data_IF_108601577838
#
_entry.id   IF_108601577838
#
_cell.length_a   1.000
_cell.length_b   1.000
_cell.length_c   1.000
_cell.angle_alpha   90.00
_cell.angle_beta   90.00
_cell.angle_gamma   90.00
#
_symmetry.space_group_name_H-M   'P 1'
#
loop_
_entity.id
_entity.type
_entity.pdbx_description
1 polymer ?
#
# COMPACT_ATOMS: atom_id res chain seq x y z
N UNK A 1 -38.28 51.58 17.52
CA UNK A 1 -37.62 50.88 17.31
C UNK A 1 -36.33 51.44 16.44
N UNK A 2 -35.42 52.43 16.97
CA UNK A 2 -34.74 53.42 16.89
C UNK A 2 -34.40 52.79 15.11
N UNK A 3 -33.47 53.75 14.90
CA UNK A 3 -33.30 52.94 12.85
C UNK A 3 -32.03 52.47 13.26
N UNK A 4 -31.18 52.58 14.08
CA UNK A 4 -29.15 52.26 14.79
C UNK A 4 -29.63 51.10 15.22
N UNK A 5 -31.36 50.86 15.93
CA UNK A 5 -31.27 49.08 15.98
C UNK A 5 -31.75 48.27 15.55
N UNK A 6 -32.84 49.04 13.93
CA UNK A 6 -32.86 48.51 12.81
C UNK A 6 -31.82 47.59 12.26
N UNK A 7 -30.64 48.47 11.90
CA UNK A 7 -29.23 48.23 10.89
C UNK A 7 -28.87 47.61 11.94
N UNK A 8 -28.29 47.61 12.81
CA UNK A 8 -27.47 46.12 14.04
C UNK A 8 -27.89 45.10 13.85
N UNK A 9 -29.26 44.88 14.10
CA UNK A 9 -30.57 43.77 14.33
C UNK A 9 -30.24 42.85 12.53
N UNK A 10 -30.33 44.32 11.35
CA UNK A 10 -30.17 43.51 10.07
C UNK A 10 -28.60 42.84 9.89
N UNK A 11 -27.54 43.42 10.50
CA UNK A 11 -26.10 43.05 10.62
C UNK A 11 -25.54 42.00 10.93
N UNK A 12 -26.24 41.80 12.35
CA UNK A 12 -25.96 40.52 12.98
C UNK A 12 -27.11 39.75 12.33
N UNK A 13 -28.06 39.71 11.86
CA UNK A 13 -28.74 38.80 11.60
C UNK A 13 -27.84 37.74 10.14
N UNK A 14 -27.16 39.16 8.97
CA UNK A 14 -26.66 38.43 8.06
C UNK A 14 -25.18 37.65 8.35
N UNK A 15 -24.51 38.00 9.02
CA UNK A 15 -23.31 37.51 9.98
C UNK A 15 -23.52 36.48 10.92
N UNK A 16 -24.83 35.81 11.02
CA UNK A 16 -25.09 34.48 11.93
C UNK A 16 -25.54 33.87 10.76
N UNK A 17 -26.26 34.40 9.31
CA UNK A 17 -26.33 33.46 8.69
C UNK A 17 -25.09 33.15 7.63
N UNK A 18 -24.43 33.87 7.50
CA UNK A 18 -23.23 33.53 7.06
C UNK A 18 -22.24 32.20 7.81
N UNK A 19 -22.22 32.47 8.85
CA UNK A 19 -21.41 31.62 10.09
C UNK A 19 -22.21 30.35 10.12
N UNK A 20 -23.71 30.08 10.09
CA UNK A 20 -24.64 29.15 9.74
C UNK A 20 -23.66 28.28 8.61
N UNK A 21 -23.91 29.45 7.15
CA UNK A 21 -23.84 28.60 5.75
C UNK A 21 -22.06 27.94 5.78
N UNK A 22 -20.85 29.06 6.45
CA UNK A 22 -19.95 28.28 6.20
C UNK A 22 -20.06 26.89 7.69
N UNK A 23 -20.74 26.79 8.55
CA UNK A 23 -20.44 25.36 9.29
C UNK A 23 -21.01 24.29 8.34
N UNK A 24 -22.39 24.88 8.13
CA UNK A 24 -22.78 23.76 6.74
C UNK A 24 -21.91 22.84 5.92
N UNK A 25 -21.39 24.15 5.08
CA UNK A 25 -20.54 23.48 4.45
C UNK A 25 -18.99 22.89 4.61
N UNK A 26 -18.71 23.19 6.48
CA UNK A 26 -17.55 22.15 7.01
C UNK A 26 -18.05 21.12 7.53
N UNK A 27 -19.14 21.00 7.91
CA UNK A 27 -20.18 19.84 8.06
C UNK A 27 -20.38 19.09 6.92
N UNK A 28 -20.76 19.47 5.52
CA UNK A 28 -20.24 18.84 4.26
C UNK A 28 -19.09 18.17 3.78
N UNK A 29 -18.28 18.91 4.18
CA UNK A 29 -16.52 18.41 3.98
C UNK A 29 -15.95 17.45 4.88
N UNK A 30 -16.11 17.49 6.14
CA UNK A 30 -16.10 16.64 7.19
C UNK A 30 -16.44 15.12 7.00
N UNK A 31 -18.09 15.11 6.33
CA UNK A 31 -18.77 14.05 5.81
C UNK A 31 -18.16 13.50 4.74
N UNK A 32 -17.69 13.78 3.47
CA UNK A 32 -17.17 13.78 2.54
C UNK A 32 -15.73 13.30 2.78
N UNK A 33 -14.79 13.89 3.63
CA UNK A 33 -13.61 13.12 4.22
C UNK A 33 -13.85 11.82 4.51
N UNK A 34 -14.68 11.66 5.78
CA UNK A 34 -15.25 10.62 6.47
C UNK A 34 -15.99 9.42 5.33
N UNK A 35 -16.40 9.64 4.50
CA UNK A 35 -16.74 8.48 2.83
C UNK A 35 -15.44 8.62 2.21
N UNK A 36 -14.80 9.35 2.27
CA UNK A 36 -13.51 9.21 1.26
C UNK A 36 -12.41 8.07 1.56
N UNK A 37 -12.41 8.31 3.22
CA UNK A 37 -11.63 7.55 3.94
C UNK A 37 -12.55 6.10 4.05
N UNK A 38 -13.55 6.14 4.52
CA UNK A 38 -14.43 4.90 4.46
C UNK A 38 -13.95 4.30 2.68
N UNK A 39 -14.01 4.61 1.41
CA UNK A 39 -13.86 4.01 0.55
C UNK A 39 -12.16 3.78 -0.28
N UNK A 40 -11.48 4.88 -0.01
CA UNK A 40 -10.61 4.49 -0.39
C UNK A 40 -9.25 3.88 0.65
N UNK A 41 -9.56 4.13 1.75
CA UNK A 41 -8.61 3.06 2.90
C UNK A 41 -9.36 1.44 2.61
N UNK A 42 -10.25 0.87 1.88
CA UNK A 42 -11.08 -0.34 1.80
C UNK A 42 -9.79 -0.98 0.62
N UNK A 43 -8.92 -0.86 -0.11
CA UNK A 43 -7.62 -1.63 -0.57
C UNK A 43 -7.37 -2.27 0.24
N UNK A 44 -7.80 -2.62 1.32
CA UNK A 44 -7.10 -3.56 2.58
C UNK A 44 -5.99 -4.32 1.84
N UNK A 45 -4.69 -3.86 1.98
CA UNK A 45 -3.10 -4.10 1.95
C UNK A 45 -3.03 -5.39 3.01
N UNK A 46 -3.22 -6.75 2.82
CA UNK A 46 -3.23 -7.60 3.81
C UNK A 46 -2.01 -7.70 4.48
N UNK A 47 -0.91 -7.43 3.05
CA UNK A 47 0.63 -7.28 3.87
C UNK A 47 0.69 -6.55 4.87
N UNK A 48 0.13 -5.45 5.12
CA UNK A 48 0.36 -3.96 5.89
C UNK A 48 -0.68 -4.40 6.89
N UNK A 49 -1.40 -5.27 7.34
CA UNK A 49 -2.62 -5.48 8.25
C UNK A 49 -1.94 -6.10 9.38
N UNK A 50 -2.15 -5.83 10.62
CA UNK A 50 -1.65 -6.50 11.96
C UNK A 50 -2.42 -7.26 12.31
N UNK A 51 -2.29 -8.59 13.67
CA UNK A 51 -2.99 -9.44 13.72
C UNK A 51 -4.47 -8.73 14.31
N UNK A 52 -4.29 -7.53 15.31
CA UNK A 52 -6.08 -6.97 15.63
C UNK A 52 -6.75 -6.72 14.34
N UNK A 53 -5.99 -6.03 13.22
CA UNK A 53 -7.15 -5.68 12.31
C UNK A 53 -7.69 -6.71 11.38
N UNK A 54 -7.01 -7.71 11.53
CA UNK A 54 -8.09 -9.02 10.86
C UNK A 54 -8.98 -9.83 11.99
N UNK A 55 -8.67 -9.60 12.95
CA UNK A 55 -9.51 -9.87 13.97
C UNK A 55 -11.01 -9.04 14.10
N UNK A 56 -10.78 -7.98 13.24
CA UNK A 56 -12.26 -6.94 13.58
C UNK A 56 -12.50 -7.60 12.11
N UNK A 57 -12.27 -8.15 11.44
CA UNK A 57 -12.89 -8.49 9.65
C UNK A 57 -13.01 -10.03 9.20
N UNK A 58 -12.89 -10.52 10.44
CA UNK A 58 -12.89 -11.91 10.25
C UNK A 58 -14.23 -12.33 11.13
N UNK A 59 -15.58 -12.81 10.40
CA UNK A 59 -16.84 -12.88 11.54
C UNK A 59 -16.71 -14.37 11.10
N UNK A 60 -17.31 -15.00 13.08
CA UNK A 60 -16.86 -16.09 13.31
C UNK A 60 -17.88 -16.46 14.08
N UNK A 61 -19.00 -17.35 12.81
CA UNK A 61 -20.41 -17.79 13.46
C UNK A 61 -20.18 -19.40 13.00
N UNK A 62 -20.37 -19.82 14.36
CA UNK A 62 -20.93 -21.84 14.76
C UNK A 62 -20.47 -22.51 13.56
N UNK A 63 -18.91 -22.83 13.52
CA UNK A 63 -18.50 -23.39 12.60
C UNK A 63 -17.93 -22.95 11.43
N UNK A 64 -18.64 -21.58 10.74
CA UNK A 64 -18.11 -21.06 9.54
C UNK A 64 -17.58 -20.05 9.98
N UNK A 65 -15.97 -19.80 9.33
CA UNK A 65 -15.46 -18.77 9.36
C UNK A 65 -15.84 -18.07 8.21
N UNK A 66 -16.55 -16.96 8.04
CA UNK A 66 -16.71 -15.83 7.16
C UNK A 66 -15.86 -14.67 7.05
N UNK A 67 -14.97 -14.61 5.50
CA UNK A 67 -13.76 -13.81 5.75
C UNK A 67 -14.95 -12.59 4.72
N UNK A 68 -14.64 -11.57 5.48
CA UNK A 68 -15.31 -9.96 4.85
C UNK A 68 -14.80 -10.40 2.97
N UNK A 69 -15.57 -9.80 1.89
CA UNK A 69 -15.60 -9.68 0.48
C UNK A 69 -14.32 -9.05 0.79
N UNK A 70 -14.14 -7.64 1.11
CA UNK A 70 -13.44 -7.09 0.86
C UNK A 70 -11.66 -7.63 0.80
N UNK A 71 -11.69 -8.38 2.42
CA UNK A 71 -10.01 -9.21 1.92
C UNK A 71 -10.12 -10.29 0.75
N UNK A 72 -10.57 -10.59 0.95
CA UNK A 72 -11.03 -11.45 -0.69
C UNK A 72 -10.69 -10.85 -2.26
N UNK A 73 -11.15 -9.60 -2.51
CA UNK A 73 -11.26 -8.76 -2.91
C UNK A 73 -10.10 -7.79 -3.05
N UNK A 74 -8.75 -7.98 -2.34
CA UNK A 74 -7.31 -7.71 -1.75
C UNK A 74 -6.86 -8.95 -2.42
N UNK A 75 -6.95 -9.72 -1.68
CA UNK A 75 -5.98 -11.32 -1.65
C UNK A 75 -6.28 -11.70 -4.15
N UNK A 76 -7.18 -10.91 -4.70
CA UNK A 76 -7.12 -11.83 -5.51
C UNK A 76 -6.98 -10.59 -6.21
N UNK A 77 -6.73 -9.05 -5.63
CA UNK A 77 -5.85 -7.95 -6.71
C UNK A 77 -4.54 -8.41 -6.59
N UNK A 78 -4.08 -8.91 -5.87
CA UNK A 78 -2.56 -9.01 -5.59
C UNK A 78 -1.76 -10.41 -5.83
N UNK A 79 -2.69 -10.99 -6.40
CA UNK A 79 -2.48 -12.64 -7.07
C UNK A 79 -2.14 -13.12 -6.15
N UNK A 80 -2.63 -13.43 -4.90
CA UNK A 80 -2.27 -14.22 -3.70
C UNK A 80 -3.01 -14.96 -3.34
N UNK A 81 -3.07 -15.82 -2.31
CA UNK A 81 -3.75 -16.88 -1.77
C UNK A 81 -3.86 -16.44 -0.42
N UNK A 82 -4.94 -17.12 0.07
CA UNK A 82 -5.34 -16.93 1.75
C UNK A 82 -5.68 -18.32 2.23
N UNK A 83 -5.34 -18.46 3.58
CA UNK A 83 -5.78 -19.46 3.98
C UNK A 83 -5.77 -19.83 5.65
N UNK A 84 -6.29 -19.62 6.84
CA UNK A 84 -6.67 -20.21 7.93
C UNK A 84 -6.63 -21.62 8.20
N UNK A 85 -5.92 -21.23 9.42
CA UNK A 85 -5.75 -22.96 10.00
C UNK A 85 -5.78 -22.64 11.38
N UNK A 86 -6.01 -24.12 12.21
CA UNK A 86 -6.24 -24.28 13.17
C UNK A 86 -4.45 -24.79 14.31
N UNK A 87 -5.01 -24.60 15.43
CA UNK A 87 -3.60 -24.64 16.02
C UNK A 87 -2.87 -26.20 15.40
N UNK A 88 -4.18 -27.37 15.42
CA UNK A 88 -3.41 -28.56 14.50
C UNK A 88 -2.76 -28.52 13.50
N UNK A 89 -3.33 -27.55 12.80
CA UNK A 89 -2.78 -27.14 11.39
C UNK A 89 -4.04 -27.99 10.32
N UNK A 90 -4.70 -28.52 10.84
CA UNK A 90 -6.09 -28.19 9.56
C UNK A 90 -7.00 -26.90 9.35
N UNK A 91 -7.41 -27.05 8.31
CA UNK A 91 -7.82 -25.66 7.40
C UNK A 91 -8.81 -25.91 7.67
N UNK A 92 -9.42 -24.26 8.30
CA UNK A 92 -10.85 -23.92 8.01
C UNK A 92 -10.88 -23.05 7.46
N UNK A 93 -10.81 -22.22 6.43
CA UNK A 93 -10.88 -21.67 5.59
C UNK A 93 -9.82 -21.31 4.30
N UNK A 94 -9.99 -21.73 2.88
CA UNK A 94 -9.43 -21.43 1.81
C UNK A 94 -9.27 -20.30 0.88
N UNK A 95 -8.69 -19.63 0.37
CA UNK A 95 -9.32 -18.36 -0.74
C UNK A 95 -8.34 -18.67 -1.61
N UNK A 96 -8.34 -19.00 -3.22
CA UNK A 96 -7.37 -19.20 -4.13
C UNK A 96 -6.08 -19.89 -3.80
N UNK A 97 -6.16 -20.83 -2.94
CA UNK A 97 -4.71 -21.54 -2.29
C UNK A 97 -4.83 -22.33 -3.79
N UNK A 98 -3.53 -22.19 -4.04
CA UNK A 98 -3.15 -22.81 -5.68
C UNK A 98 -2.52 -24.96 -5.01
N UNK A 99 -2.16 -25.60 -6.05
CA UNK A 99 -2.58 -27.36 -5.30
C UNK A 99 -1.35 -27.31 -5.19
N UNK A 100 -0.56 -26.53 -5.30
CA UNK A 100 1.77 -26.31 -4.33
C UNK A 100 0.93 -26.24 -3.11
N UNK A 101 0.17 -25.53 -2.53
CA UNK A 101 -0.39 -25.35 -1.07
C UNK A 101 -0.59 -26.68 -0.28
N UNK A 102 -0.06 -27.16 0.55
CA UNK A 102 -0.62 -28.09 1.70
C UNK A 102 -1.70 -28.12 1.85
N UNK A 103 -2.73 -29.28 2.10
CA UNK A 103 -3.86 -29.16 2.27
C UNK A 103 -4.60 -29.33 3.65
N UNK A 104 -3.45 -29.68 4.64
CA UNK A 104 -3.14 -30.47 5.99
C UNK A 104 -1.66 -29.55 6.17
N UNK A 105 -1.39 -29.04 7.38
CA UNK A 105 0.22 -28.94 7.87
C UNK A 105 0.43 -30.24 9.08
N UNK A 106 1.49 -30.94 8.96
CA UNK A 106 2.10 -31.64 10.38
C UNK A 106 3.14 -30.28 10.96
N UNK A 107 2.83 -30.15 12.47
CA UNK A 107 3.59 -28.99 13.30
C UNK A 107 4.97 -28.50 12.59
N UNK A 108 5.60 -29.60 12.47
CA UNK A 108 7.02 -29.64 11.42
C UNK A 108 7.28 -28.79 10.30
N UNK A 109 6.21 -29.46 9.33
CA UNK A 109 5.85 -29.11 8.54
C UNK A 109 5.58 -27.62 8.04
N UNK A 110 5.24 -27.15 8.82
CA UNK A 110 4.62 -25.70 9.17
C UNK A 110 5.58 -25.13 9.53
N UNK A 111 6.35 -25.16 10.38
CA UNK A 111 7.23 -24.14 11.03
C UNK A 111 8.56 -24.12 9.46
N UNK A 112 8.64 -25.36 8.77
CA UNK A 112 9.40 -25.62 7.62
C UNK A 112 9.46 -24.74 6.71
N UNK A 113 8.04 -24.85 6.32
CA UNK A 113 7.26 -23.92 5.44
C UNK A 113 7.51 -22.20 5.51
N UNK A 114 7.03 -22.04 6.59
CA UNK A 114 7.71 -20.48 7.14
C UNK A 114 8.76 -20.49 7.39
N UNK A 115 9.40 -20.73 7.58
CA UNK A 115 11.23 -20.47 8.60
C UNK A 115 12.02 -20.53 6.87
N UNK A 116 11.66 -21.72 5.87
CA UNK A 116 12.31 -21.36 4.43
C UNK A 116 11.89 -20.77 3.78
N UNK A 117 12.00 -19.66 3.86
CA UNK A 117 11.78 -18.42 3.05
C UNK A 117 12.61 -18.28 1.42
N UNK A 118 13.95 -19.23 1.62
CA UNK A 118 14.57 -19.35 0.81
C UNK A 118 14.36 -20.42 -0.34
N UNK A 119 13.06 -21.36 0.26
CA UNK A 119 12.80 -22.68 -0.71
C UNK A 119 11.06 -22.28 -1.64
N UNK A 120 10.44 -21.55 -0.44
CA UNK A 120 9.16 -21.25 -1.26
C UNK A 120 9.26 -20.14 -2.37
N UNK A 121 8.32 -20.70 -2.90
CA UNK A 121 7.96 -20.26 -4.37
C UNK A 121 6.84 -19.10 -3.89
N UNK A 122 6.93 -18.40 -2.67
CA UNK A 122 5.80 -17.59 -2.42
C UNK A 122 6.32 -16.81 -1.35
N UNK A 123 5.74 -15.06 -1.02
CA UNK A 123 6.56 -14.13 -0.16
C UNK A 123 5.07 -14.57 0.77
N UNK A 124 5.78 -15.21 2.02
CA UNK A 124 4.52 -16.09 3.21
C UNK A 124 4.84 -15.01 4.06
N UNK A 125 3.38 -14.38 4.43
CA UNK A 125 3.18 -13.73 5.90
C UNK A 125 2.08 -14.58 6.55
N UNK A 126 2.08 -14.49 8.08
CA UNK A 126 1.36 -15.17 8.49
C UNK A 126 1.27 -14.42 9.95
N UNK A 127 -0.50 -14.66 10.32
CA UNK A 127 -0.21 -14.10 11.65
C UNK A 127 -1.17 -14.61 12.83
N UNK A 128 -0.80 -14.63 13.86
CA UNK A 128 -1.43 -15.45 14.66
C UNK A 128 -2.37 -14.37 15.60
N UNK A 129 -3.82 -15.02 15.50
CA UNK A 129 -4.55 -14.66 16.25
C UNK A 129 -5.58 -15.55 17.61
N UNK A 130 -5.75 -14.63 18.63
CA UNK A 130 -5.95 -15.55 19.63
C UNK A 130 -7.75 -15.18 19.97
N UNK A 131 -8.44 -16.62 19.81
CA UNK A 131 -10.02 -16.29 19.70
C UNK A 131 -10.81 -17.23 20.44
N UNK A 132 -11.42 -16.68 21.64
CA UNK A 132 -11.89 -17.56 22.07
C UNK A 132 -11.26 -19.02 23.00
N UNK A 133 -10.00 -18.57 23.67
CA UNK A 133 -9.46 -19.74 24.09
C UNK A 133 -8.70 -20.71 23.08
N UNK A 134 -8.98 -20.68 21.71
CA UNK A 134 -8.06 -20.86 20.19
C UNK A 134 -7.08 -19.58 19.73
N UNK A 135 -6.10 -20.66 19.29
CA UNK A 135 -5.41 -19.76 18.64
C UNK A 135 -5.56 -20.06 17.36
N UNK A 136 -5.65 -19.17 16.26
CA UNK A 136 -5.83 -19.57 14.95
C UNK A 136 -4.81 -18.72 14.29
N UNK A 137 -4.03 -19.43 13.03
CA UNK A 137 -3.24 -19.17 12.18
C UNK A 137 -3.74 -18.58 10.70
N UNK A 138 -3.51 -16.93 10.49
CA UNK A 138 -4.02 -16.81 8.87
C UNK A 138 -2.35 -16.73 8.39
N UNK A 139 -2.44 -17.73 7.30
CA UNK A 139 -1.59 -17.36 6.18
C UNK A 139 -1.85 -16.97 4.66
N UNK A 140 -1.27 -16.07 4.56
CA UNK A 140 -1.08 -15.21 3.25
C UNK A 140 -0.05 -15.52 2.48
N UNK A 141 -0.21 -15.71 1.04
CA UNK A 141 1.28 -15.76 -0.07
C UNK A 141 0.83 -14.84 -0.98
N UNK A 142 2.03 -14.13 -1.39
CA UNK A 142 2.36 -13.68 -3.05
C UNK A 142 2.76 -14.23 -3.57
N UNK A 143 2.84 -14.60 -4.98
CA UNK A 143 3.79 -15.40 -6.01
C UNK A 143 5.21 -14.55 -5.94
N UNK A 144 6.13 -14.92 -5.74
CA UNK A 144 7.70 -14.65 -5.50
C UNK A 144 8.17 -15.05 -6.68
N UNK A 145 8.16 -14.25 -8.22
CA UNK A 145 9.40 -14.97 -9.08
C UNK A 145 10.95 -14.69 -9.04
N UNK A 146 10.98 -13.58 -8.43
CA UNK A 146 12.49 -13.03 -8.55
C UNK A 146 13.45 -14.23 -7.53
N UNK A 147 12.76 -14.90 -6.61
CA UNK A 147 13.31 -16.12 -5.98
C UNK A 147 13.71 -16.91 -6.63
N UNK A 148 13.06 -17.78 -7.99
CA UNK A 148 13.13 -18.54 -8.89
C UNK A 148 14.09 -17.92 -9.60
N UNK A 149 14.37 -16.73 -10.19
CA UNK A 149 15.52 -16.45 -11.15
C UNK A 149 16.28 -16.39 -10.21
N UNK A 150 16.55 -15.86 -9.22
CA UNK A 150 17.72 -15.94 -8.28
C UNK A 150 18.74 -17.41 -8.71
N UNK A 151 17.67 -18.33 -7.86
CA UNK A 151 18.19 -20.00 -8.13
C UNK A 151 18.91 -20.39 -9.61
N UNK A 152 18.05 -19.68 -10.43
CA UNK A 152 18.70 -19.56 -12.02
C UNK A 152 19.79 -19.28 -12.19
N UNK A 153 19.72 -17.61 -11.69
CA UNK A 153 21.03 -17.21 -12.14
C UNK A 153 22.36 -17.77 -11.41
N UNK A 154 22.25 -18.53 -9.92
CA UNK A 154 23.38 -19.09 -9.36
C UNK A 154 23.57 -20.43 -9.90
N UNK A 155 22.63 -21.11 -10.54
CA UNK A 155 22.58 -22.09 -11.43
C UNK A 155 23.60 -22.18 -12.82
N UNK A 156 23.32 -21.27 -13.10
CA UNK A 156 24.24 -20.16 -14.17
C UNK A 156 25.38 -19.67 -13.82
N UNK A 157 26.50 -20.77 -13.18
CA UNK A 157 27.73 -20.15 -12.73
C UNK A 157 28.44 -19.57 -13.91
N UNK A 158 29.50 -18.78 -13.06
CA UNK A 158 30.37 -18.35 -14.04
C UNK A 158 31.30 -19.61 -14.47
N UNK A 159 31.50 -19.43 -16.30
CA UNK A 159 31.84 -20.71 -16.48
C UNK A 159 31.19 -21.36 -17.60
N UNK A 160 29.46 -21.31 -17.78
CA UNK A 160 28.81 -21.73 -18.41
C UNK A 160 28.96 -20.85 -19.72
N UNK A 161 28.58 -22.25 -20.43
CA UNK A 161 28.60 -21.47 -22.28
C UNK A 161 27.86 -20.36 -22.30
N UNK A 162 28.12 -19.99 -23.29
CA UNK A 162 27.75 -18.44 -23.86
C UNK A 162 26.04 -18.87 -24.46
N UNK A 163 25.71 -20.17 -24.61
CA UNK A 163 24.00 -20.51 -25.00
C UNK A 163 23.44 -20.09 -23.62
N UNK A 164 24.29 -20.95 -22.33
CA UNK A 164 23.24 -20.83 -21.09
C UNK A 164 23.20 -19.26 -20.44
N UNK A 165 24.14 -18.23 -21.13
CA UNK A 165 23.71 -17.01 -20.32
C UNK A 165 22.86 -16.61 -21.58
N UNK A 166 22.71 -16.83 -22.71
CA UNK A 166 21.50 -16.33 -23.61
C UNK A 166 20.10 -16.97 -23.44
N UNK A 167 20.07 -17.99 -23.27
CA UNK A 167 19.34 -18.79 -22.36
C UNK A 167 18.64 -17.81 -21.45
N UNK A 168 18.84 -17.74 -20.71
CA UNK A 168 19.13 -16.49 -18.85
C UNK A 168 18.77 -15.88 -19.13
N UNK A 169 19.28 -14.75 -20.58
CA UNK A 169 19.15 -13.55 -20.84
C UNK A 169 17.64 -13.71 -21.50
N UNK A 170 17.37 -14.44 -22.43
CA UNK A 170 15.92 -14.68 -22.80
C UNK A 170 14.76 -14.77 -21.59
N UNK A 171 15.23 -15.53 -20.61
CA UNK A 171 14.17 -15.80 -19.81
C UNK A 171 14.21 -14.30 -18.80
N UNK A 172 14.91 -13.52 -18.53
CA UNK A 172 15.15 -12.40 -17.81
C UNK A 172 14.58 -10.99 -18.63
N UNK A 173 14.46 -11.23 -19.44
CA UNK A 173 13.78 -9.98 -21.00
C UNK A 173 11.88 -10.45 -20.81
N UNK A 174 11.81 -11.77 -20.81
CA UNK A 174 10.37 -11.74 -20.77
C UNK A 174 9.69 -11.80 -19.52
N UNK A 175 10.14 -11.78 -18.99
CA UNK A 175 9.62 -11.00 -17.53
C UNK A 175 10.36 -9.28 -16.77
N UNK A 176 10.87 -9.09 -18.07
CA UNK A 176 11.51 -7.98 -17.47
C UNK A 176 11.87 -7.18 -16.85
N UNK A 177 12.73 -8.55 -16.20
CA UNK A 177 13.73 -8.53 -15.07
C UNK A 177 15.35 -8.08 -15.39
N UNK A 178 15.91 -7.92 -14.39
CA UNK A 178 17.29 -7.50 -14.48
C UNK A 178 18.27 -8.39 -13.43
N UNK A 179 19.33 -8.57 -13.69
CA UNK A 179 20.20 -8.80 -12.89
C UNK A 179 21.48 -8.17 -12.71
N UNK A 180 22.21 -8.42 -11.62
CA UNK A 180 23.68 -7.62 -10.73
C UNK A 180 24.09 -8.74 -10.24
N UNK A 181 25.63 -8.86 -10.60
CA UNK A 181 27.05 -9.93 -9.99
C UNK A 181 27.46 -8.68 -9.53
N UNK A 182 27.83 -8.93 -8.18
CA UNK A 182 29.12 -8.04 -7.40
C UNK A 182 30.49 -9.01 -6.74
N UNK A 183 31.90 -8.70 -7.09
CA UNK A 183 32.56 -9.25 -5.57
C UNK A 183 32.07 -9.32 -4.56
N UNK A 184 33.24 -9.18 -4.06
CA UNK A 184 33.53 -9.31 -2.43
C UNK A 184 33.25 -8.24 -2.19
N UNK A 185 33.99 -7.29 -2.80
CA UNK A 185 34.20 -6.14 -2.53
C UNK A 185 32.84 -4.88 -2.61
N UNK A 186 32.25 -5.29 -3.60
CA UNK A 186 30.98 -4.87 -3.86
C UNK A 186 30.85 -4.28 -5.13
N UNK A 187 32.00 -4.43 -6.02
CA UNK A 187 32.11 -4.30 -7.36
C UNK A 187 31.39 -4.95 -8.34
N UNK A 188 31.07 -4.03 -9.37
CA UNK A 188 30.16 -5.25 -10.14
C UNK A 188 30.75 -5.50 -11.06
N UNK A 189 30.59 -7.14 -11.73
CA UNK A 189 31.09 -8.17 -12.43
C UNK A 189 30.11 -8.36 -13.67
N UNK A 190 28.93 -8.01 -13.50
CA UNK A 190 28.19 -8.90 -14.56
C UNK A 190 26.83 -7.77 -14.21
N UNK A 191 26.06 -7.04 -15.56
CA UNK A 191 24.67 -6.65 -15.36
C UNK A 191 24.01 -7.21 -16.80
N UNK A 192 22.52 -7.44 -16.99
CA UNK A 192 21.97 -7.91 -17.80
C UNK A 192 20.92 -6.45 -17.43
N UNK A 193 20.17 -5.87 -18.70
CA UNK A 193 18.86 -5.21 -18.12
C UNK A 193 18.80 -4.23 -17.22
N UNK A 194 19.60 -3.81 -17.09
CA UNK A 194 20.03 -2.28 -15.71
C UNK A 194 20.79 -1.45 -16.63
N UNK A 195 20.58 -0.38 -17.04
CA UNK A 195 21.32 0.24 -17.94
C UNK A 195 22.21 1.16 -16.68
N UNK A 196 21.30 1.71 -15.73
CA UNK A 196 21.57 2.44 -14.70
C UNK A 196 22.14 2.22 -13.28
N UNK A 197 23.05 0.78 -13.66
CA UNK A 197 23.73 0.08 -12.76
C UNK A 197 24.90 0.40 -11.75
N UNK A 198 24.49 1.07 -10.49
CA UNK A 198 25.46 1.56 -9.95
C UNK A 198 26.96 -0.13 -9.65
N UNK A 199 27.81 0.90 -9.79
CA UNK A 199 29.47 0.27 -10.22
C UNK A 199 29.47 -0.50 -8.24
N UNK A 200 29.19 -0.02 -7.51
CA UNK A 200 28.90 -0.58 -6.42
C UNK A 200 27.41 -0.76 -5.67
N UNK A 201 27.95 -1.80 -5.20
CA UNK A 201 26.38 -2.22 -4.56
C UNK A 201 26.14 -1.08 -3.78
N UNK A 202 24.76 -0.62 -3.39
CA UNK A 202 24.06 0.21 -2.85
C UNK A 202 22.93 -0.70 -1.98
N UNK A 203 24.01 -1.43 -0.69
CA UNK A 203 22.77 -1.91 0.15
C UNK A 203 21.90 -1.47 0.34
N UNK A 204 21.47 -0.18 0.79
CA UNK A 204 20.25 0.58 1.32
C UNK A 204 19.02 0.61 -0.36
N UNK A 205 19.72 0.41 -1.24
CA UNK A 205 18.79 -0.35 -2.35
C UNK A 205 18.20 -1.50 -1.93
N UNK A 206 18.62 -2.39 -1.84
CA UNK A 206 18.21 -3.76 -1.90
C UNK A 206 17.51 -3.87 -0.35
N UNK A 207 18.12 -3.03 0.52
CA UNK A 207 17.16 -3.35 1.90
C UNK A 207 15.62 -2.49 1.55
N UNK A 208 15.53 -1.47 1.06
CA UNK A 208 14.66 -0.74 0.83
C UNK A 208 13.72 -1.14 -0.24
N UNK A 209 14.19 -1.74 -1.41
CA UNK A 209 13.37 -2.82 -2.26
C UNK A 209 13.51 -4.62 -2.17
N UNK A 210 14.20 -4.66 -0.93
CA UNK A 210 14.10 -6.22 -0.29
C UNK A 210 12.53 -6.50 0.13
N UNK A 211 12.62 -7.94 0.19
CA UNK A 211 11.51 -8.69 1.08
C UNK A 211 10.28 -8.36 1.46
N UNK A 212 11.34 -7.45 2.51
CA UNK A 212 10.50 -6.73 3.45
C UNK A 212 9.05 -5.36 3.10
N UNK A 213 9.73 -5.03 1.80
CA UNK A 213 9.21 -3.78 1.42
C UNK A 213 8.00 -4.43 0.37
N UNK A 214 6.55 -4.04 0.89
CA UNK A 214 5.56 -4.34 -0.20
C UNK A 214 4.62 -3.76 -1.03
N UNK A 215 5.02 -2.26 -0.76
CA UNK A 215 4.56 -1.52 -2.14
C UNK A 215 5.82 -1.04 -2.70
N UNK A 216 6.91 -1.50 -3.30
CA UNK A 216 8.21 -1.30 -3.68
C UNK A 216 7.96 -1.25 -5.68
N UNK A 217 8.32 -0.35 -6.88
CA UNK A 217 8.78 -0.23 -8.00
C UNK A 217 8.98 -1.45 -8.74
N UNK A 218 10.28 -2.23 -7.65
CA UNK A 218 10.54 -3.32 -8.00
C UNK A 218 11.15 -4.13 -7.05
N UNK A 219 10.43 -5.52 -6.82
CA UNK A 219 10.86 -6.16 -5.90
C UNK A 219 12.60 -6.91 -6.22
N UNK A 220 13.48 -6.38 -5.20
CA UNK A 220 14.49 -6.79 -5.18
C UNK A 220 14.78 -8.16 -4.38
N UNK A 221 15.94 -8.80 -4.93
CA UNK A 221 16.41 -10.11 -3.82
C UNK A 221 17.61 -10.23 -4.35
N UNK A 222 18.74 -10.92 -3.21
CA UNK A 222 19.89 -10.64 -2.87
C UNK A 222 20.36 -11.50 -2.21
N UNK A 223 21.33 -12.40 -3.07
CA UNK A 223 21.84 -13.74 -2.29
C UNK A 223 23.60 -13.32 -2.11
N UNK A 224 24.00 -14.33 -1.32
CA UNK A 224 25.40 -13.87 -1.26
C UNK A 224 26.16 -15.21 -1.02
N UNK A 225 27.16 -15.65 -1.97
CA UNK A 225 27.25 -17.09 -2.23
C UNK A 225 28.73 -17.19 -1.39
N UNK A 226 28.80 -17.77 -0.51
CA UNK A 226 30.07 -17.98 -0.22
C UNK A 226 31.47 -19.01 -0.80
N UNK A 227 30.76 -19.45 -1.22
CA UNK A 227 31.47 -20.43 -2.09
C UNK A 227 32.57 -19.67 -2.88
N UNK A 228 31.88 -19.00 -3.92
CA UNK A 228 32.36 -18.19 -5.09
C UNK A 228 32.62 -16.42 -4.59
N UNK A 229 32.29 -16.56 -3.42
CA UNK A 229 32.09 -15.02 -2.81
C UNK A 229 31.65 -14.11 -3.74
N UNK A 230 30.59 -14.36 -4.39
CA UNK A 230 29.62 -13.09 -5.45
C UNK A 230 28.19 -12.86 -4.53
N UNK A 231 28.17 -11.75 -5.20
CA UNK A 231 27.03 -11.38 -4.71
C UNK A 231 25.94 -11.47 -5.66
N UNK A 232 24.74 -12.02 -5.58
CA UNK A 232 23.74 -11.99 -7.19
C UNK A 232 22.75 -11.31 -6.41
N UNK A 233 22.03 -10.05 -7.34
CA UNK A 233 21.39 -9.52 -7.06
C UNK A 233 20.08 -9.37 -8.12
N UNK A 234 18.81 -9.61 -8.27
CA UNK A 234 17.57 -10.09 -9.27
C UNK A 234 16.74 -8.64 -8.78
N UNK A 235 16.48 -8.43 -9.55
CA UNK A 235 15.09 -7.65 -9.35
C UNK A 235 13.97 -7.63 -10.72
N UNK A 236 12.60 -7.17 -10.30
CA UNK A 236 11.64 -7.48 -10.78
C UNK A 236 11.00 -6.36 -10.48
N UNK A 237 9.68 -6.21 -11.97
CA UNK A 237 8.79 -4.78 -11.90
C UNK A 237 7.65 -5.66 -11.26
N UNK A 238 7.30 -4.63 -9.79
CA UNK A 238 6.36 -5.08 -9.23
C UNK A 238 4.92 -4.47 -9.36
N UNK A 239 4.35 -6.11 -10.02
CA UNK A 239 3.20 -6.13 -11.29
C UNK A 239 1.97 -5.14 -10.02
N UNK A 240 2.12 -5.30 -8.89
CA UNK A 240 1.26 -4.57 -7.89
C UNK A 240 1.63 -3.16 -7.59
N UNK A 241 2.71 -2.96 -7.93
CA UNK A 241 2.98 -1.32 -6.93
C UNK A 241 1.96 -0.62 -7.33
N UNK A 242 1.47 0.31 -6.62
CA UNK A 242 0.69 1.42 -6.51
C UNK A 242 1.57 2.37 -6.23
N UNK A 243 1.57 3.17 -7.61
CA UNK A 243 2.23 4.72 -6.90
C UNK A 243 1.80 5.46 -6.94
N UNK A 244 2.25 6.56 -5.59
CA UNK A 244 1.45 7.32 -5.04
C UNK A 244 1.24 7.01 -3.24
N UNK A 245 1.30 5.67 -3.01
CA UNK A 245 0.55 4.83 -1.76
C UNK A 245 2.12 4.87 -0.92
N UNK A 246 3.03 5.36 -1.05
CA UNK A 246 4.69 5.22 -0.61
C UNK A 246 4.88 6.81 0.17
N UNK A 247 4.24 7.81 0.05
CA UNK A 247 3.84 8.97 1.24
C UNK A 247 2.70 8.07 1.59
N UNK A 248 2.75 7.60 3.15
CA UNK A 248 1.32 7.14 3.82
C UNK A 248 0.52 7.71 3.59
N UNK A 249 -0.88 6.81 2.97
CA UNK A 249 -1.70 6.91 2.36
C UNK A 249 -2.42 7.73 2.91
N UNK A 250 -2.35 8.55 3.92
CA UNK A 250 -2.85 8.93 5.32
C UNK A 250 -2.89 10.51 4.75
N UNK A 251 -1.68 10.48 4.40
CA UNK A 251 -0.71 12.19 4.96
C UNK A 251 -1.10 12.56 3.17
N UNK A 252 -1.52 11.70 2.39
CA UNK A 252 -1.27 12.54 0.68
C UNK A 252 -2.92 12.87 0.71
N UNK A 253 -3.83 11.66 1.02
CA UNK A 253 -4.98 12.21 1.01
C UNK A 253 -5.31 13.04 2.19
N UNK A 254 -4.92 13.30 3.49
CA UNK A 254 -5.36 14.67 4.48
C UNK A 254 -4.54 15.60 3.64
N UNK A 255 -3.38 15.90 2.67
CA UNK A 255 -2.51 16.92 2.16
C UNK A 255 -3.84 17.53 1.23
N UNK A 256 -4.11 16.48 0.67
CA UNK A 256 -5.04 16.83 -0.76
C UNK A 256 -6.33 17.28 -0.19
N UNK A 257 -7.38 16.69 0.55
CA UNK A 257 -8.05 17.44 0.96
C UNK A 257 -8.16 18.34 1.92
N UNK A 258 -7.24 18.72 3.04
CA UNK A 258 -6.98 19.88 3.50
C UNK A 258 -6.83 21.39 2.05
N UNK A 259 -6.33 20.75 1.12
CA UNK A 259 -6.19 21.71 0.15
C UNK A 259 -7.23 21.90 -0.56
N UNK A 260 -8.19 20.98 -0.76
CA UNK A 260 -9.50 21.51 -1.25
C UNK A 260 -10.50 22.12 0.01
N UNK A 261 -10.54 21.93 0.90
CA UNK A 261 -10.95 22.20 2.21
C UNK A 261 -10.74 24.46 1.83
N UNK A 262 -9.40 24.10 2.07
CA UNK A 262 -8.85 25.46 1.99
C UNK A 262 -9.05 26.04 0.57
N UNK A 263 -9.31 25.68 -0.67
CA UNK A 263 -9.76 26.76 -1.61
C UNK A 263 -11.05 26.31 -1.59
N UNK A 264 -12.07 25.76 -0.97
CA UNK A 264 -13.47 25.97 -0.54
C UNK A 264 -13.19 27.35 0.11
N UNK A 265 -12.87 27.36 1.22
CA UNK A 265 -13.49 28.67 1.79
C UNK A 265 -12.86 29.78 1.45
N UNK A 266 -11.62 30.22 1.10
CA UNK A 266 -11.52 30.59 0.10
C UNK A 266 -12.26 31.49 -0.67
N UNK A 267 -13.23 30.81 -1.70
CA UNK A 267 -14.57 31.05 -2.82
C UNK A 267 -15.28 31.12 -1.68
N UNK A 268 -15.55 30.63 -0.79
CA UNK A 268 -16.75 31.09 0.43
C UNK A 268 -16.77 32.64 0.59
N UNK A 269 -15.30 32.88 0.98
CA UNK A 269 -14.96 34.25 2.03
C UNK A 269 -15.19 35.34 0.62
N UNK A 270 -14.22 34.51 0.00
CA UNK A 270 -14.34 35.69 -1.98
C UNK A 270 -15.54 36.12 -2.51
N UNK A 271 -16.82 35.02 -2.14
CA UNK A 271 -18.47 35.36 -2.59
C UNK A 271 -19.33 35.89 -1.48
N UNK A 272 -18.77 35.16 -0.33
CA UNK A 272 -19.50 36.21 0.74
C UNK A 272 -18.71 37.93 0.64
N UNK A 273 -17.65 37.94 0.65
CA UNK A 273 -16.85 39.25 0.70
C UNK A 273 -17.84 40.38 -0.52
N UNK A 274 -17.72 39.75 -1.83
CA UNK A 274 -17.85 39.95 -3.20
C UNK A 274 -19.65 40.34 -2.79
N UNK A 275 -20.52 39.45 -2.02
CA UNK A 275 -21.99 39.65 -1.76
C UNK A 275 -22.47 40.51 -0.82
N UNK A 276 -21.15 41.14 0.10
CA UNK A 276 -21.76 42.25 1.39
C UNK A 276 -21.24 43.57 0.65
N UNK A 277 -19.85 43.47 -0.23
CA UNK A 277 -19.72 44.42 -0.60
C UNK A 277 -20.49 45.24 -1.65
N UNK A 278 -21.04 44.32 -2.60
CA UNK A 278 -22.10 45.01 -3.84
C UNK A 278 -23.31 45.79 -2.68
N UNK A 279 -23.75 44.65 -1.59
CA UNK A 279 -24.88 45.06 -0.93
C UNK A 279 -25.46 46.07 -0.17
N UNK A 280 -23.76 46.04 0.49
CA UNK A 280 -23.27 47.35 1.72
C UNK A 280 -22.36 48.36 1.17
N UNK A 281 -21.06 48.50 0.39
CA UNK A 281 -20.84 49.02 -0.39
C UNK A 281 -21.47 50.41 -1.11
N UNK A 282 -22.24 49.36 -1.96
CA UNK A 282 -23.02 50.49 -2.90
C UNK A 282 -23.99 51.42 -2.18
N UNK A 283 -24.21 51.57 -1.14
CA UNK A 283 -25.43 52.45 -0.60
C UNK A 283 -24.61 53.50 0.52
N UNK A 284 -22.68 53.14 0.83
CA UNK A 284 -21.99 53.66 1.30
C UNK A 284 -21.37 55.16 0.40
N UNK A 285 -20.95 54.19 -1.01
CA UNK A 285 -20.34 55.35 -2.00
C UNK A 285 -21.31 56.25 -2.32
N UNK A 286 -22.85 55.38 -2.43
CA UNK A 286 -23.55 57.02 -2.99
C UNK A 286 -23.71 58.01 -1.45
N UNK A 287 -23.63 57.17 0.18
CA UNK A 287 -23.77 58.95 0.92
C UNK A 287 -21.94 59.26 0.86
N UNK A 288 -21.22 58.63 0.35
CA UNK A 288 -19.84 59.28 0.26
C UNK A 288 -19.64 60.17 -0.69
N UNK A 289 -20.40 59.98 -2.17
CA UNK A 289 -19.93 60.76 -3.18
C UNK A 289 -21.38 61.79 -3.21
N UNK A 290 -22.06 61.18 -1.99
CA UNK A 290 -23.11 62.73 -2.24
C UNK A 290 -22.51 64.04 -0.91
N UNK A 291 -21.76 63.40 0.12
CA UNK A 291 -20.59 64.22 0.82
C UNK A 291 -19.93 65.66 0.20
#
# INVERSE_FOLDING_TARGET
MNLRNKLIFQYVRQLFGFLLVLLLFLIIAMLGLGWRIMNEQLSVDLSRLNASDLTLKIDYEAERIHVNPEIEKSVARHQGWLQIIDKHGKILYNYRTPADVPSQFGPGEWIAYVENRDASRYHITHWVINQSDENIIILYGTPAPEKEMIKRLIAAKTGTSKETWDELNKSFSREKAWYLVYDREGKLIHQWNHPNASAQLDMTEVLQNGEAAKNVPVHITSRYEKNSDLTYVVGIPNPTYQSGVQETSEDVMVKETFLQIGILLILVVLFAGSWYAWRVGKPLLHMVNWL
#
